data_IF_908993714274
#
_entry.id   IF_908993714274
#
_cell.length_a   1.000
_cell.length_b   1.000
_cell.length_c   1.000
_cell.angle_alpha   90.00
_cell.angle_beta   90.00
_cell.angle_gamma   90.00
#
_symmetry.space_group_name_H-M   'P 1'
#
loop_
_entity.id
_entity.type
_entity.pdbx_description
1 polymer ?
#
# COMPACT_ATOMS: atom_id res chain seq x y z
N UNK A 1 -11.65 4.52 24.37
CA UNK A 1 -12.12 5.99 24.58
C UNK A 1 -10.80 6.73 23.78
N UNK A 2 -11.68 7.63 23.05
CA UNK A 2 -10.90 8.49 22.05
C UNK A 2 -10.96 9.78 23.01
N UNK A 3 -9.80 10.29 23.57
CA UNK A 3 -10.01 11.69 24.30
C UNK A 3 -10.92 12.62 23.50
N UNK A 4 -11.62 13.06 24.18
CA UNK A 4 -12.81 14.07 23.97
C UNK A 4 -11.72 15.56 24.61
N UNK A 5 -10.97 15.23 24.83
CA UNK A 5 -9.94 16.38 25.70
C UNK A 5 -9.87 17.51 24.97
N UNK A 6 -10.02 17.81 23.40
CA UNK A 6 -8.81 18.73 22.84
C UNK A 6 -9.87 20.04 22.61
N UNK A 7 -11.16 20.33 22.79
CA UNK A 7 -12.02 21.46 22.10
C UNK A 7 -12.08 22.04 23.53
N UNK A 8 -12.02 22.34 24.54
CA UNK A 8 -11.91 22.91 25.84
C UNK A 8 -10.70 23.61 26.53
N UNK A 9 -9.76 23.05 26.59
CA UNK A 9 -8.20 23.60 26.92
C UNK A 9 -7.95 24.81 25.96
N UNK A 10 -8.20 24.60 24.60
CA UNK A 10 -7.48 25.60 23.60
C UNK A 10 -8.61 26.70 23.84
N UNK A 11 -9.66 26.25 23.87
CA UNK A 11 -10.54 27.89 24.33
C UNK A 11 -10.50 28.67 25.59
N UNK A 12 -10.16 27.62 26.69
CA UNK A 12 -9.46 28.48 27.98
C UNK A 12 -7.95 29.21 27.75
N UNK A 13 -6.93 28.56 26.80
CA UNK A 13 -5.99 29.33 26.80
C UNK A 13 -6.39 30.43 26.02
N UNK A 14 -7.06 30.00 24.52
CA UNK A 14 -7.64 31.37 24.00
C UNK A 14 -7.84 33.32 24.23
N UNK A 15 -8.67 32.54 25.69
CA UNK A 15 -9.31 33.17 26.44
C UNK A 15 -8.66 33.84 27.43
N UNK A 16 -7.88 32.98 28.31
CA UNK A 16 -6.82 33.89 29.22
C UNK A 16 -5.63 34.72 28.04
N UNK A 17 -5.34 35.08 27.13
CA UNK A 17 -4.64 35.04 26.21
C UNK A 17 -5.15 36.62 25.61
N UNK A 18 -6.49 36.29 25.25
CA UNK A 18 -7.53 37.28 24.66
C UNK A 18 -7.71 38.44 26.05
N UNK A 19 -7.69 37.92 27.10
CA UNK A 19 -8.35 38.76 28.43
C UNK A 19 -7.03 39.72 28.75
N UNK A 20 -5.36 38.84 28.90
CA UNK A 20 -4.12 39.34 29.00
C UNK A 20 -3.68 40.35 28.04
N UNK A 21 -4.25 40.23 26.49
CA UNK A 21 -4.14 41.62 25.52
C UNK A 21 -4.80 42.54 25.85
N UNK A 22 -5.69 42.60 26.18
CA UNK A 22 -6.76 43.65 26.69
C UNK A 22 -5.96 44.68 27.96
N UNK A 23 -5.26 43.89 28.91
CA UNK A 23 -4.28 44.60 29.98
C UNK A 23 -3.11 44.76 29.20
N UNK A 24 -2.70 44.89 28.44
CA UNK A 24 -1.31 45.26 27.68
C UNK A 24 -0.23 43.79 29.01
N UNK A 25 -0.74 43.31 29.71
CA UNK A 25 0.09 42.52 30.40
C UNK A 25 1.06 41.34 29.77
N UNK A 26 0.33 41.49 28.16
CA UNK A 26 1.41 40.39 27.91
C UNK A 26 2.54 40.68 26.06
N UNK A 27 3.71 40.41 26.54
CA UNK A 27 4.18 40.88 25.37
C UNK A 27 3.64 40.35 23.84
N UNK A 28 3.60 40.66 22.30
CA UNK A 28 3.70 40.33 20.99
C UNK A 28 4.21 38.85 21.21
N UNK A 29 5.50 38.97 21.31
CA UNK A 29 6.32 37.53 21.21
C UNK A 29 5.62 36.58 21.86
N UNK A 30 4.95 36.15 23.15
CA UNK A 30 4.51 35.50 23.85
C UNK A 30 3.03 35.20 23.38
N UNK A 31 2.40 35.88 22.63
CA UNK A 31 0.94 35.66 22.20
C UNK A 31 1.33 35.06 20.57
N UNK A 32 2.50 34.73 20.01
CA UNK A 32 2.50 34.81 19.14
C UNK A 32 3.53 33.22 18.63
N UNK A 33 3.95 33.30 20.19
CA UNK A 33 4.16 31.94 20.73
C UNK A 33 3.59 30.71 20.76
N UNK A 34 2.49 31.36 21.95
CA UNK A 34 1.38 30.42 22.02
C UNK A 34 0.04 29.83 21.28
N UNK A 35 -0.26 31.35 20.31
CA UNK A 35 -1.14 30.95 18.86
C UNK A 35 -0.38 30.24 17.69
N UNK A 36 0.48 29.99 17.09
CA UNK A 36 1.07 30.17 16.07
C UNK A 36 2.25 28.78 16.68
N UNK A 37 3.23 29.37 17.44
CA UNK A 37 4.46 28.41 17.17
C UNK A 37 4.13 26.95 17.91
N UNK A 38 3.79 26.56 19.46
CA UNK A 38 3.18 25.68 19.90
C UNK A 38 2.28 25.08 19.23
N UNK A 39 1.10 25.43 18.29
CA UNK A 39 0.50 24.39 17.79
C UNK A 39 0.97 24.20 16.80
N UNK A 40 1.64 24.71 16.04
CA UNK A 40 2.60 24.39 14.58
C UNK A 40 3.41 22.93 15.44
N UNK A 41 4.25 23.27 16.40
CA UNK A 41 5.38 22.30 16.53
C UNK A 41 4.33 21.23 17.15
N UNK A 42 3.14 20.99 18.02
CA UNK A 42 2.54 19.80 18.41
C UNK A 42 1.74 19.31 17.49
N UNK A 43 1.31 19.88 16.74
CA UNK A 43 1.32 18.98 14.98
C UNK A 43 2.12 18.64 14.46
N UNK A 44 3.58 18.80 14.69
CA UNK A 44 4.67 18.30 14.00
C UNK A 44 4.84 17.02 14.55
N UNK A 45 4.96 17.17 16.12
CA UNK A 45 5.39 16.11 16.99
C UNK A 45 4.31 15.04 17.16
N UNK A 46 3.17 15.31 16.59
CA UNK A 46 2.17 14.65 16.78
C UNK A 46 2.12 13.69 15.31
N UNK A 47 2.20 13.91 14.25
CA UNK A 47 2.63 14.01 12.40
C UNK A 47 3.17 12.39 12.68
N UNK A 48 5.12 13.18 13.65
CA UNK A 48 5.72 12.29 13.71
C UNK A 48 5.47 11.07 14.46
N UNK A 49 4.69 11.25 15.27
CA UNK A 49 4.26 10.05 16.57
C UNK A 49 3.21 9.08 15.52
N UNK A 50 2.72 9.70 15.06
CA UNK A 50 1.62 8.80 14.11
C UNK A 50 2.43 8.11 12.76
N UNK A 51 3.83 8.91 12.31
CA UNK A 51 4.31 8.21 11.42
C UNK A 51 4.83 7.28 12.35
N UNK A 52 4.96 6.94 13.13
CA UNK A 52 6.22 6.03 14.09
C UNK A 52 5.41 4.75 14.04
N UNK A 53 4.53 5.03 15.13
CA UNK A 53 3.05 4.15 15.26
C UNK A 53 2.87 3.45 13.97
N UNK A 54 3.04 4.21 12.26
CA UNK A 54 2.56 3.62 11.30
C UNK A 54 4.28 2.76 11.30
N UNK A 55 5.03 2.87 11.39
CA UNK A 55 6.36 2.30 10.84
C UNK A 55 6.40 0.88 12.18
N UNK A 56 6.20 0.93 13.20
CA UNK A 56 6.32 -0.37 13.91
C UNK A 56 4.88 -0.99 13.85
N UNK A 57 4.17 -0.55 13.28
CA UNK A 57 3.02 -1.63 12.82
C UNK A 57 3.11 -2.29 11.81
N UNK A 58 3.64 -1.76 10.50
CA UNK A 58 4.15 -2.34 9.41
C UNK A 58 5.39 -3.18 9.91
N UNK A 59 6.50 -3.22 10.59
CA UNK A 59 7.49 -3.83 11.01
C UNK A 59 6.97 -5.30 11.95
N UNK A 60 6.19 -5.43 12.36
CA UNK A 60 5.30 -5.96 13.25
C UNK A 60 4.54 -6.76 12.06
N UNK A 61 3.54 -6.48 11.52
CA UNK A 61 2.81 -6.99 10.24
C UNK A 61 4.35 -7.96 9.71
N UNK A 62 4.93 -7.48 8.87
CA UNK A 62 6.06 -8.24 8.29
C UNK A 62 6.65 -9.05 9.10
N UNK A 63 6.99 -8.70 9.82
CA UNK A 63 7.94 -9.58 11.27
C UNK A 63 6.89 -11.29 11.46
N UNK A 64 5.50 -10.51 11.35
CA UNK A 64 4.47 -11.85 11.33
C UNK A 64 4.28 -13.04 10.40
N UNK A 65 3.90 -11.88 9.25
CA UNK A 65 4.01 -12.62 7.66
C UNK A 65 5.23 -13.58 7.82
N UNK A 66 6.56 -13.64 7.71
CA UNK A 66 7.84 -13.86 8.20
C UNK A 66 7.83 -15.41 8.44
N UNK A 67 7.05 -15.03 9.66
CA UNK A 67 7.41 -16.57 10.44
C UNK A 67 6.25 -17.13 10.16
N UNK A 68 5.02 -16.80 9.54
CA UNK A 68 3.93 -17.97 9.32
C UNK A 68 4.42 -19.01 8.47
N UNK A 69 3.91 -20.41 8.97
CA UNK A 69 4.09 -21.76 7.80
C UNK A 69 3.43 -21.33 6.27
N UNK A 70 4.21 -21.68 5.83
CA UNK A 70 3.60 -21.78 4.55
C UNK A 70 2.47 -22.52 4.01
N UNK A 71 1.50 -22.93 3.57
CA UNK A 71 0.78 -23.97 3.65
C UNK A 71 0.40 -24.42 2.15
N UNK A 72 1.61 -24.80 1.26
CA UNK A 72 1.44 -25.23 -0.17
C UNK A 72 -0.09 -25.77 -0.76
N UNK A 73 -0.76 -25.26 -1.54
CA UNK A 73 -2.10 -26.06 -1.89
C UNK A 73 -2.38 -25.58 -3.76
N UNK A 74 -2.92 -26.47 -4.58
CA UNK A 74 -3.25 -26.14 -5.89
C UNK A 74 -4.12 -24.70 -5.45
N UNK A 75 -3.62 -23.70 -6.31
CA UNK A 75 -4.69 -22.88 -6.00
C UNK A 75 -5.07 -22.29 -8.05
N UNK A 76 -6.52 -22.47 -7.91
CA UNK A 76 -7.15 -21.81 -9.03
C UNK A 76 -7.29 -20.70 -9.57
N UNK A 77 -6.33 -20.01 -9.97
CA UNK A 77 -5.64 -18.33 -10.02
C UNK A 77 -7.05 -17.65 -10.77
N UNK A 78 -7.53 -18.17 -11.96
CA UNK A 78 -8.54 -17.10 -12.15
C UNK A 78 -9.62 -17.07 -11.41
N UNK A 79 -9.89 -18.17 -10.62
CA UNK A 79 -11.10 -17.63 -9.79
C UNK A 79 -10.71 -17.08 -8.40
N UNK A 80 -9.73 -17.07 -7.89
CA UNK A 80 -8.90 -16.15 -7.19
C UNK A 80 -9.17 -14.32 -7.61
N UNK A 81 -8.45 -14.08 -8.98
CA UNK A 81 -8.41 -12.67 -9.06
C UNK A 81 -9.54 -12.85 -9.72
N UNK A 82 -10.83 -12.82 -9.95
CA UNK A 82 -11.84 -12.86 -10.03
C UNK A 82 -12.73 -11.98 -8.60
N UNK A 83 -12.60 -13.81 -7.98
CA UNK A 83 -12.80 -12.86 -6.72
C UNK A 83 -12.83 -11.40 -5.65
N UNK A 84 -11.19 -11.40 -6.17
CA UNK A 84 -10.98 -9.87 -5.85
C UNK A 84 -11.10 -8.91 -6.61
N UNK A 85 -11.48 -9.30 -7.94
CA UNK A 85 -11.71 -8.12 -8.60
C UNK A 85 -13.20 -7.48 -8.05
N UNK A 86 -14.14 -8.82 -7.80
CA UNK A 86 -15.42 -8.63 -7.50
C UNK A 86 -15.29 -7.86 -6.36
N UNK A 87 -14.73 -8.12 -5.69
CA UNK A 87 -14.34 -7.45 -3.92
C UNK A 87 -14.32 -5.65 -4.08
N UNK A 88 -13.22 -5.06 -5.20
CA UNK A 88 -13.31 -4.25 -5.33
C UNK A 88 -14.45 -3.49 -6.49
N UNK A 89 -15.23 -3.58 -6.65
CA UNK A 89 -16.07 -3.59 -7.83
C UNK A 89 -17.07 -2.12 -7.61
N UNK A 90 -17.33 -1.79 -6.27
CA UNK A 90 -17.66 -0.48 -5.99
C UNK A 90 -16.98 0.70 -6.50
N UNK A 91 -15.66 0.14 -6.28
CA UNK A 91 -14.72 1.44 -6.36
C UNK A 91 -14.09 1.22 -8.13
N UNK A 92 -14.40 0.60 -8.42
CA UNK A 92 -14.75 0.46 -10.06
C UNK A 92 -15.80 0.91 -10.49
N UNK A 93 -16.89 0.81 -10.44
CA UNK A 93 -17.83 1.33 -10.93
C UNK A 93 -18.24 2.97 -10.47
N UNK A 94 -17.62 3.22 -9.57
CA UNK A 94 -17.84 4.87 -9.17
C UNK A 94 -16.59 5.58 -10.33
N UNK A 95 -15.58 5.04 -10.42
CA UNK A 95 -14.56 5.58 -11.57
C UNK A 95 -14.70 5.27 -13.14
N UNK A 96 -15.81 4.70 -12.91
CA UNK A 96 -15.91 4.23 -14.60
C UNK A 96 -14.83 3.02 -15.26
N UNK A 97 -14.05 2.53 -14.35
CA UNK A 97 -12.93 1.26 -14.75
C UNK A 97 -13.78 -0.22 -14.93
N UNK A 98 -12.80 -0.48 -15.63
CA UNK A 98 -13.67 -2.64 -15.88
C UNK A 98 -11.83 -3.08 -15.70
N UNK A 99 -11.83 -4.24 -15.00
CA UNK A 99 -11.81 -5.61 -14.21
C UNK A 99 -12.05 -6.76 -15.40
N UNK A 100 -10.83 -6.98 -16.35
CA UNK A 100 -10.45 -8.09 -17.11
C UNK A 100 -9.40 -9.32 -16.35
N UNK A 101 -10.49 -10.25 -16.56
CA UNK A 101 -9.29 -11.21 -15.86
C UNK A 101 -9.63 -12.19 -16.72
N UNK A 102 -8.01 -12.60 -17.31
CA UNK A 102 -7.92 -13.39 -18.27
C UNK A 102 -7.75 -14.82 -17.79
N UNK A 103 -7.75 -16.19 -18.58
CA UNK A 103 -7.39 -17.57 -17.97
C UNK A 103 -6.45 -17.67 -17.52
N UNK A 104 -6.03 -18.12 -16.09
CA UNK A 104 -4.76 -17.84 -15.54
C UNK A 104 -3.87 -19.44 -15.41
N UNK A 105 -3.33 -19.50 -15.44
CA UNK A 105 -2.27 -21.25 -15.30
C UNK A 105 -2.85 -21.37 -13.20
N UNK A 106 -2.50 -22.37 -13.60
CA UNK A 106 -3.04 -22.98 -11.79
C UNK A 106 -1.21 -22.90 -11.47
N UNK A 107 -1.43 -22.69 -9.95
CA UNK A 107 -0.15 -22.86 -9.17
C UNK A 107 -0.41 -23.77 -7.96
N UNK A 108 0.98 -24.23 -7.80
CA UNK A 108 1.00 -24.98 -6.28
C UNK A 108 1.59 -23.84 -5.29
N UNK A 109 0.50 -23.18 -4.33
CA UNK A 109 1.34 -21.75 -3.71
C UNK A 109 0.59 -22.03 -2.48
N UNK A 110 0.90 -20.86 -1.49
CA UNK A 110 0.52 -20.93 -0.55
C UNK A 110 -0.68 -19.62 -0.80
N UNK A 111 -1.96 -20.14 -0.35
CA UNK A 111 -3.30 -19.59 -0.39
C UNK A 111 -3.23 -17.65 0.02
N UNK A 112 -2.96 -17.66 0.98
CA UNK A 112 -3.13 -16.26 1.65
C UNK A 112 -2.25 -15.28 0.82
N UNK A 113 -0.86 -16.10 0.62
CA UNK A 113 0.36 -15.23 0.50
C UNK A 113 -0.31 -14.73 -0.90
N UNK A 114 -0.96 -15.46 -1.94
CA UNK A 114 -1.45 -15.31 -3.51
C UNK A 114 -2.12 -14.13 -3.16
N UNK A 115 -3.24 -14.60 -2.47
CA UNK A 115 -4.72 -13.70 -2.32
C UNK A 115 -4.21 -11.98 -1.62
N UNK A 116 -3.29 -11.76 -1.08
CA UNK A 116 -2.66 -10.77 -0.24
C UNK A 116 -1.78 -10.01 -1.70
N UNK A 117 -0.86 -10.34 -2.26
CA UNK A 117 -0.32 -9.77 -3.33
C UNK A 117 -1.12 -10.05 -4.63
N UNK A 118 -1.90 -10.54 -4.97
CA UNK A 118 -2.68 -10.19 -6.16
C UNK A 118 -4.25 -9.12 -5.50
N UNK A 119 -4.71 -8.69 -4.54
CA UNK A 119 -4.88 -8.37 -3.50
C UNK A 119 -4.60 -6.68 -3.46
N UNK A 120 -2.90 -7.08 -3.26
CA UNK A 120 -2.58 -5.42 -3.21
C UNK A 120 -2.49 -5.06 -4.64
N UNK A 121 -1.71 -5.54 -5.65
CA UNK A 121 -1.82 -5.38 -7.37
C UNK A 121 -3.14 -4.47 -7.40
N UNK A 122 -4.20 -5.38 -7.52
CA UNK A 122 -5.61 -4.73 -7.71
C UNK A 122 -5.74 -3.71 -7.09
N UNK A 123 -5.56 -3.46 -6.28
CA UNK A 123 -6.03 -2.18 -5.04
C UNK A 123 -4.99 -1.23 -5.82
N UNK A 124 -3.24 -1.31 -5.85
CA UNK A 124 -3.43 0.01 -6.42
C UNK A 124 -3.33 0.16 -7.71
N UNK A 125 -4.06 -1.12 -9.07
CA UNK A 125 -4.22 -0.42 -10.25
C UNK A 125 -5.51 0.25 -10.58
N UNK A 126 -6.76 -0.19 -9.11
CA UNK A 126 -7.68 0.58 -9.05
C UNK A 126 -7.59 1.98 -8.51
N UNK A 127 -6.85 2.15 -7.59
CA UNK A 127 -6.26 3.64 -6.96
C UNK A 127 -5.53 4.05 -7.56
N UNK A 128 -4.67 4.14 -8.53
CA UNK A 128 -3.74 4.69 -9.42
C UNK A 128 -3.98 5.27 -10.75
N UNK A 129 -5.75 4.83 -11.10
CA UNK A 129 -5.83 5.04 -12.11
C UNK A 129 -5.99 6.26 -12.67
N UNK A 130 -6.20 6.86 -14.38
CA UNK A 130 -6.06 8.54 -14.18
C UNK A 130 -7.56 8.48 -14.15
N UNK A 131 -8.11 9.57 -14.03
CA UNK A 131 -9.42 9.65 -14.08
C UNK A 131 -9.92 10.48 -15.72
N UNK A 132 -8.70 11.43 -16.08
CA UNK A 132 -9.00 11.88 -17.79
C UNK A 132 -9.38 10.62 -18.71
N UNK A 133 -9.55 9.43 -18.22
CA UNK A 133 -9.47 8.50 -19.51
C UNK A 133 -10.40 6.86 -18.80
N UNK A 134 -11.54 6.29 -19.13
CA UNK A 134 -11.99 5.46 -18.53
C UNK A 134 -10.76 4.06 -18.32
N UNK A 135 -10.82 3.69 -16.98
CA UNK A 135 -10.12 2.81 -16.38
C UNK A 135 -9.81 1.16 -16.81
N UNK A 136 -9.12 0.82 -17.31
CA UNK A 136 -8.64 -0.62 -17.60
C UNK A 136 -7.57 -1.42 -17.18
N UNK A 137 -8.37 -2.48 -16.37
CA UNK A 137 -7.21 -3.22 -15.49
C UNK A 137 -6.95 -4.63 -16.06
N UNK A 138 -6.37 -5.32 -16.82
CA UNK A 138 -5.89 -6.81 -17.22
C UNK A 138 -5.31 -7.44 -16.11
N UNK A 139 -5.77 -8.97 -15.78
CA UNK A 139 -5.06 -9.57 -14.80
C UNK A 139 -4.70 -11.11 -16.01
N UNK A 140 -3.74 -11.18 -16.69
CA UNK A 140 -3.35 -11.98 -17.65
C UNK A 140 -1.86 -12.92 -17.04
N UNK A 141 -2.13 -14.37 -17.73
CA UNK A 141 -0.79 -15.11 -16.82
C UNK A 141 -0.09 -15.93 -18.08
N UNK A 142 0.77 -16.44 -17.78
CA UNK A 142 1.18 -17.87 -18.91
C UNK A 142 2.21 -18.46 -17.91
N UNK A 143 2.05 -19.86 -18.23
CA UNK A 143 3.27 -21.32 -18.33
C UNK A 143 4.66 -20.84 -18.92
N UNK A 144 5.31 -20.61 -18.20
CA UNK A 144 7.04 -20.48 -19.20
C UNK A 144 7.58 -21.72 -18.74
N UNK A 145 9.20 -21.63 -19.87
CA UNK A 145 9.63 -22.88 -19.59
C UNK A 145 10.41 -22.92 -18.15
N UNK A 146 10.69 -24.53 -17.69
CA UNK A 146 11.79 -24.73 -16.57
C UNK A 146 10.37 -24.59 -15.72
N UNK A 147 9.39 -24.85 -15.60
CA UNK A 147 8.26 -24.57 -14.52
C UNK A 147 7.84 -23.85 -13.62
N UNK A 148 8.02 -22.86 -14.52
CA UNK A 148 7.40 -21.64 -14.02
C UNK A 148 6.32 -21.08 -14.50
N UNK A 149 5.77 -19.96 -14.32
CA UNK A 149 4.48 -19.24 -14.19
C UNK A 149 4.98 -17.58 -13.83
N UNK A 150 4.36 -16.92 -15.13
CA UNK A 150 4.19 -15.37 -14.88
C UNK A 150 2.94 -15.31 -15.13
N UNK A 151 2.46 -14.49 -13.75
CA UNK A 151 1.19 -13.29 -14.12
C UNK A 151 1.37 -12.09 -14.24
N UNK A 152 0.42 -11.14 -14.64
CA UNK A 152 0.91 -9.72 -14.90
C UNK A 152 -0.41 -9.08 -14.40
N UNK A 153 -0.53 -8.16 -14.07
CA UNK A 153 -1.55 -7.18 -13.41
C UNK A 153 -1.34 -5.75 -14.34
N UNK A 154 -2.04 -5.60 -15.58
CA UNK A 154 -1.56 -4.54 -16.11
C UNK A 154 -2.80 -3.43 -16.16
N UNK A 155 -2.08 -1.77 -15.47
CA UNK A 155 -3.16 -1.01 -15.75
C UNK A 155 -2.96 0.11 -16.34
N UNK A 156 -4.08 1.11 -17.07
CA UNK A 156 -3.66 2.00 -17.76
C UNK A 156 -4.26 3.26 -16.80
N UNK A 157 -3.39 3.27 -15.66
CA UNK A 157 -3.39 4.80 -14.98
C UNK A 157 -2.28 5.26 -15.30
N UNK A 158 -1.90 6.98 -14.21
CA UNK A 158 -1.04 7.12 -14.02
C UNK A 158 0.37 6.69 -14.57
N UNK A 159 0.54 5.98 -14.26
CA UNK A 159 2.15 5.46 -14.10
C UNK A 159 3.28 5.59 -13.31
N UNK A 160 4.40 5.22 -13.61
CA UNK A 160 5.43 5.43 -12.70
C UNK A 160 6.46 5.98 -12.89
N UNK A 161 7.10 6.95 -12.82
CA UNK A 161 8.38 7.43 -13.67
C UNK A 161 9.70 6.31 -13.13
N UNK A 162 10.57 6.75 -14.77
CA UNK A 162 11.72 5.63 -14.29
C UNK A 162 12.42 5.41 -13.44
N UNK A 163 12.71 6.63 -12.45
CA UNK A 163 13.34 6.85 -11.23
C UNK A 163 13.02 5.99 -9.85
N UNK A 164 11.87 6.07 -10.17
CA UNK A 164 10.60 5.25 -8.91
C UNK A 164 10.70 4.02 -8.74
N UNK A 165 10.59 3.30 -10.50
CA UNK A 165 10.29 2.10 -10.81
C UNK A 165 11.19 0.99 -9.34
N UNK A 166 12.36 0.89 -8.95
CA UNK A 166 13.27 0.13 -7.75
C UNK A 166 12.46 0.73 -6.24
N UNK A 167 12.36 2.03 -6.03
CA UNK A 167 11.88 3.03 -4.95
C UNK A 167 10.18 2.60 -4.67
N UNK A 168 9.30 2.22 -5.20
CA UNK A 168 7.76 1.80 -5.08
C UNK A 168 7.86 1.01 -3.92
N UNK A 169 9.00 -0.01 -4.19
CA UNK A 169 9.08 -1.21 -3.25
C UNK A 169 9.69 -1.03 -2.05
N UNK A 170 10.02 -0.14 -1.51
CA UNK A 170 10.55 0.44 -0.51
C UNK A 170 9.39 0.89 0.58
N UNK A 171 9.64 0.43 1.85
CA UNK A 171 8.49 0.66 2.98
C UNK A 171 8.41 3.00 2.74
N UNK A 172 7.24 3.01 3.14
CA UNK A 172 6.69 4.38 3.09
C UNK A 172 7.29 5.25 1.81
N UNK A 173 7.89 4.44 0.43
CA UNK A 173 7.54 5.12 -0.75
C UNK A 173 6.54 5.19 -1.43
N UNK A 174 6.21 6.86 -2.28
CA UNK A 174 5.14 6.87 -3.02
C UNK A 174 5.62 7.56 -4.33
N UNK A 175 5.32 7.18 -5.35
CA UNK A 175 5.78 7.60 -6.67
C UNK A 175 5.00 8.76 -6.81
N UNK A 176 5.42 10.06 -7.51
CA UNK A 176 4.64 10.98 -8.02
C UNK A 176 3.30 11.68 -6.46
N UNK A 177 2.32 12.54 -7.43
CA UNK A 177 1.81 13.25 -6.48
C UNK A 177 0.94 12.78 -5.42
N UNK A 178 0.75 12.65 -3.97
CA UNK A 178 0.17 12.20 -2.86
C UNK A 178 -1.00 12.78 -2.50
N UNK A 179 -1.45 12.59 -3.64
CA UNK A 179 -3.18 12.79 -3.58
C UNK A 179 -4.19 11.86 -3.11
N UNK A 180 -3.62 10.85 -3.09
CA UNK A 180 -4.43 9.44 -2.37
C UNK A 180 -3.87 8.67 -1.40
N UNK A 181 -4.83 8.56 -0.56
CA UNK A 181 -4.95 7.47 0.54
C UNK A 181 -3.79 6.72 0.44
N UNK A 182 -2.86 6.30 1.87
CA UNK A 182 -2.53 5.20 1.58
C UNK A 182 -0.81 5.24 2.08
N UNK A 183 -0.22 4.35 2.80
CA UNK A 183 0.55 4.12 3.98
C UNK A 183 1.73 4.03 2.99
N UNK A 184 2.20 3.43 1.65
CA UNK A 184 3.14 3.09 0.84
C UNK A 184 3.74 1.85 1.56
N UNK A 185 2.89 0.94 1.95
CA UNK A 185 3.24 -0.51 2.47
C UNK A 185 3.27 -1.53 1.38
N UNK A 186 1.99 -1.08 0.59
CA UNK A 186 1.59 -2.70 -0.08
C UNK A 186 2.82 -3.28 -0.97
N UNK A 187 2.89 -2.41 -1.47
CA UNK A 187 4.37 -3.07 -2.69
C UNK A 187 5.61 -3.80 -1.84
N UNK A 188 5.88 -2.91 -0.50
CA UNK A 188 7.07 -3.31 -0.36
C UNK A 188 6.55 -5.01 0.49
N UNK A 189 4.99 -5.35 1.47
CA UNK A 189 4.75 -6.57 1.47
C UNK A 189 4.71 -7.41 0.03
N UNK A 190 4.01 -6.89 -0.90
CA UNK A 190 3.61 -7.51 -2.00
C UNK A 190 5.46 -8.22 -2.51
N UNK A 191 6.29 -7.65 -2.45
CA UNK A 191 7.95 -8.09 -2.65
C UNK A 191 8.66 -8.67 -1.71
N UNK A 192 8.32 -8.24 -0.76
CA UNK A 192 8.48 -9.72 0.68
C UNK A 192 7.99 -11.00 0.43
N UNK A 193 6.16 -11.05 0.36
CA UNK A 193 5.79 -12.04 -0.26
C UNK A 193 5.88 -12.97 -1.39
N UNK A 194 6.16 -12.13 -2.15
CA UNK A 194 6.97 -12.91 -3.34
C UNK A 194 8.26 -13.66 -3.50
N UNK A 195 8.93 -12.88 -2.65
CA UNK A 195 10.39 -13.50 -2.45
C UNK A 195 10.20 -14.53 -1.58
N UNK A 196 9.62 -14.76 -0.67
CA UNK A 196 9.19 -15.82 0.23
C UNK A 196 8.26 -17.33 -0.41
N UNK A 197 7.64 -16.61 -1.42
CA UNK A 197 7.33 -18.24 -2.58
C UNK A 197 8.49 -18.38 -3.42
N UNK A 198 9.15 -17.68 -3.51
CA UNK A 198 10.43 -18.11 -4.16
C UNK A 198 10.70 -17.73 -5.43
N UNK A 199 9.56 -16.18 -5.82
CA UNK A 199 9.36 -15.76 -6.81
C UNK A 199 10.29 -14.20 -7.08
N UNK A 200 9.89 -13.44 -8.34
CA UNK A 200 10.42 -12.12 -8.28
C UNK A 200 8.79 -11.46 -8.84
N UNK A 201 9.30 -10.19 -8.56
CA UNK A 201 8.46 -8.94 -9.04
C UNK A 201 9.20 -7.80 -9.94
N UNK A 202 9.17 -7.69 -11.04
CA UNK A 202 9.15 -6.58 -11.84
C UNK A 202 7.69 -5.68 -12.10
N UNK A 203 8.19 -4.31 -12.93
CA UNK A 203 7.41 -3.11 -13.22
C UNK A 203 8.05 -3.05 -14.25
N UNK A 204 7.02 -2.57 -14.82
CA UNK A 204 7.05 -1.96 -16.78
C UNK A 204 5.99 -1.09 -16.30
N UNK A 205 6.78 0.11 -16.82
CA UNK A 205 5.84 1.46 -16.50
C UNK A 205 6.25 2.78 -17.21
N UNK A 206 5.18 3.63 -17.88
CA UNK A 206 5.55 4.53 -18.72
C UNK A 206 4.78 5.77 -17.76
N UNK A 207 4.91 6.83 -17.28
CA UNK A 207 4.26 7.90 -16.75
C UNK A 207 3.17 8.30 -17.74
N UNK A 208 2.09 8.57 -17.26
CA UNK A 208 1.01 8.85 -18.10
C UNK A 208 0.03 7.65 -18.92
N UNK A 209 1.11 6.69 -19.27
CA UNK A 209 0.54 5.31 -19.74
C UNK A 209 -0.17 4.66 -19.12
N UNK A 210 -0.07 4.01 -18.01
CA UNK A 210 -0.07 2.74 -17.06
C UNK A 210 1.01 2.08 -16.59
N UNK A 211 0.95 1.12 -15.67
CA UNK A 211 1.83 0.25 -15.39
C UNK A 211 1.33 -1.22 -15.44
N UNK A 212 2.33 -2.29 -15.41
CA UNK A 212 2.08 -3.81 -15.87
C UNK A 212 3.06 -4.13 -14.52
N UNK A 213 2.98 -5.22 -13.71
CA UNK A 213 3.66 -5.39 -12.64
C UNK A 213 3.62 -6.83 -13.01
N UNK A 214 4.57 -7.59 -13.10
CA UNK A 214 5.40 -9.04 -13.65
C UNK A 214 5.56 -9.54 -12.24
N UNK A 215 4.94 -10.75 -12.18
CA UNK A 215 5.25 -11.78 -10.81
C UNK A 215 5.42 -13.08 -11.74
N UNK A 216 6.06 -13.63 -11.10
CA UNK A 216 7.35 -14.78 -11.51
C UNK A 216 7.66 -15.87 -10.40
N UNK A 217 6.66 -16.94 -10.55
CA UNK A 217 6.99 -17.92 -9.68
C UNK A 217 6.97 -19.27 -10.13
N UNK A 218 7.90 -19.92 -9.32
CA UNK A 218 8.41 -21.56 -9.52
C UNK A 218 6.89 -22.16 -9.46
N UNK A 219 6.19 -22.78 -10.53
CA UNK A 219 4.73 -23.65 -10.44
C UNK A 219 4.58 -24.87 -9.17
N UNK A 220 5.45 -24.64 -8.91
CA UNK A 220 5.34 -25.72 -7.32
C UNK A 220 6.21 -24.98 -6.03
N UNK A 221 5.47 -24.69 -5.07
CA UNK A 221 6.02 -24.03 -3.51
C UNK A 221 7.28 -24.84 -3.13
N UNK A 222 8.58 -24.64 -3.05
CA UNK A 222 9.16 -25.48 -2.76
C UNK A 222 9.54 -24.90 -1.11
N UNK A 223 9.03 -26.01 -0.30
CA UNK A 223 9.05 -25.19 1.24
C UNK A 223 10.49 -26.22 1.98
N UNK A 224 11.21 -25.31 2.18
CA UNK A 224 12.50 -25.92 2.86
C UNK A 224 11.82 -26.89 4.21
N UNK A 225 11.56 -28.05 4.66
CA UNK A 225 11.48 -28.78 5.63
C UNK A 225 12.21 -27.77 6.86
N UNK A 226 11.51 -27.58 7.97
CA UNK A 226 12.02 -27.45 9.46
C UNK A 226 13.04 -28.09 10.10
N UNK A 227 14.46 -28.32 9.55
CA UNK A 227 15.26 -29.13 10.03
C UNK A 227 16.54 -30.29 9.30
N UNK A 228 16.57 -29.40 7.82
CA UNK A 228 18.03 -30.17 7.39
C UNK A 228 18.61 -28.87 7.40
N UNK A 229 19.90 -28.65 8.32
CA UNK A 229 20.89 -27.97 8.21
C UNK A 229 22.00 -28.47 7.49
N UNK A 230 22.43 -28.41 5.93
CA UNK A 230 23.83 -28.83 5.18
C UNK A 230 24.84 -28.53 5.87
#
# INVERSE_FOLDING_TARGET
RKLVWQGDRSRVVDKAIADAEKTRAVDADVVMAVREDMPEAIGFIRASTEKMDRLINAILKLSREGRRNLLPETLDMTAMAENIAKSVHHQTEASGARIEVQPLPEIESDRISMEQIVGNLIDNAVKYLDHGRPGEIVVSGEDTPGGWVVYRIADNGRGIAPRDHERIFELFRRSGKQDRSGEGLGLAFVRNSVRRLGGTIDVESELGKGSTFLLKFPKRLIVAEPGVAL
#
